data_IF_477635756335
#
_entry.id   IF_477635756335
#
_cell.length_a   1.000
_cell.length_b   1.000
_cell.length_c   1.000
_cell.angle_alpha   90.00
_cell.angle_beta   90.00
_cell.angle_gamma   90.00
#
_symmetry.space_group_name_H-M   'P 1'
#
loop_
_entity.id
_entity.type
_entity.pdbx_description
1 polymer ?
#
# COMPACT_ATOMS: atom_id res chain seq x y z
N UNK A 1 7.35 0.39 -25.99
CA UNK A 1 7.37 0.96 -25.41
C UNK A 1 7.04 2.47 -25.32
N UNK A 2 6.37 3.47 -25.44
CA UNK A 2 6.50 4.59 -25.54
C UNK A 2 6.72 5.27 -23.79
N UNK A 3 7.26 6.54 -24.03
CA UNK A 3 7.21 7.58 -22.45
C UNK A 3 6.32 8.60 -22.82
N UNK A 4 5.78 8.47 -21.53
CA UNK A 4 4.99 9.88 -21.71
C UNK A 4 5.34 10.40 -20.06
N UNK A 5 4.71 11.90 -19.52
CA UNK A 5 4.78 12.28 -18.65
C UNK A 5 3.01 12.87 -18.00
N UNK A 6 2.81 12.96 -16.66
CA UNK A 6 2.04 13.47 -16.06
C UNK A 6 2.38 13.58 -14.52
N UNK A 7 1.10 14.81 -14.71
CA UNK A 7 1.52 15.73 -13.27
C UNK A 7 0.64 14.43 -12.20
N UNK A 8 1.05 14.82 -10.67
CA UNK A 8 0.15 14.20 -9.60
C UNK A 8 -1.51 14.30 -10.06
N UNK A 9 -1.60 15.75 -10.30
CA UNK A 9 -3.17 15.69 -10.28
C UNK A 9 -3.69 15.06 -11.49
N UNK A 10 -3.33 14.73 -13.02
CA UNK A 10 -3.84 14.14 -13.75
C UNK A 10 -3.86 12.54 -13.68
N UNK A 11 -2.68 12.13 -12.93
CA UNK A 11 -2.64 10.70 -12.36
C UNK A 11 -3.92 10.51 -11.31
N UNK A 12 -3.71 11.12 -10.22
CA UNK A 12 -5.25 11.02 -9.41
C UNK A 12 -6.49 11.31 -10.04
N UNK A 13 -6.93 12.13 -11.34
CA UNK A 13 -7.69 12.66 -11.70
C UNK A 13 -8.38 11.00 -12.91
N UNK A 14 -6.88 10.22 -13.39
CA UNK A 14 -7.28 8.98 -14.05
C UNK A 14 -7.58 8.01 -13.31
N UNK A 15 -7.41 7.94 -12.05
CA UNK A 15 -8.10 7.09 -11.12
C UNK A 15 -8.95 7.55 -10.94
N UNK A 16 -9.45 8.37 -10.25
CA UNK A 16 -10.86 8.79 -9.94
C UNK A 16 -11.77 8.70 -10.97
N UNK A 17 -11.63 9.21 -12.34
CA UNK A 17 -12.29 9.06 -13.59
C UNK A 17 -12.06 6.99 -13.81
N UNK A 18 -11.60 6.17 -13.56
CA UNK A 18 -11.57 4.82 -13.96
C UNK A 18 -10.74 4.28 -15.07
N UNK A 19 -9.32 5.68 -15.36
CA UNK A 19 -8.92 6.25 -16.60
C UNK A 19 -8.00 4.91 -16.62
N UNK A 20 -8.01 4.74 -15.31
CA UNK A 20 -6.58 3.81 -14.65
C UNK A 20 -7.32 2.96 -13.85
N UNK A 21 -6.48 1.96 -14.27
CA UNK A 21 -6.80 0.44 -13.37
C UNK A 21 -5.82 -0.26 -12.41
N UNK A 22 -6.04 -1.59 -11.75
CA UNK A 22 -5.18 -2.53 -11.31
C UNK A 22 -5.77 -3.53 -11.73
N UNK A 23 -4.62 -4.12 -12.57
CA UNK A 23 -4.87 -5.63 -12.81
C UNK A 23 -4.62 -6.90 -11.80
N UNK A 24 -5.44 -7.47 -11.41
CA UNK A 24 -5.56 -8.64 -10.22
C UNK A 24 -4.16 -9.45 -9.91
N UNK A 25 -3.19 -9.26 -10.65
CA UNK A 25 -1.45 -9.71 -10.47
C UNK A 25 -1.28 -8.34 -9.31
N UNK A 26 -1.63 -7.60 -9.26
CA UNK A 26 -1.18 -6.40 -8.28
C UNK A 26 -1.62 -6.74 -6.81
N UNK A 27 -0.46 -6.61 -5.50
CA UNK A 27 -1.04 -6.74 -4.41
C UNK A 27 -2.26 -5.62 -3.68
N UNK A 28 -2.99 -6.11 -2.75
CA UNK A 28 -3.42 -4.83 -1.93
C UNK A 28 -2.48 -3.97 -1.43
N UNK A 29 -3.35 -2.60 -1.33
CA UNK A 29 -2.43 -1.60 -0.72
C UNK A 29 -1.84 -2.11 0.60
N UNK A 30 -0.59 -1.41 1.11
CA UNK A 30 -0.46 -2.12 2.22
C UNK A 30 0.89 -1.24 2.82
N UNK A 31 0.55 0.25 2.14
CA UNK A 31 1.79 1.00 3.36
C UNK A 31 1.11 1.54 4.19
N UNK A 32 2.13 1.49 5.25
CA UNK A 32 1.92 2.37 6.53
C UNK A 32 1.99 3.47 6.31
N UNK A 33 1.46 4.86 7.35
CA UNK A 33 1.46 6.61 7.68
C UNK A 33 2.85 6.77 7.31
N UNK A 34 4.28 6.14 8.21
CA UNK A 34 5.55 6.64 7.81
C UNK A 34 5.90 6.27 6.10
N UNK A 35 5.85 5.76 5.62
CA UNK A 35 5.96 5.55 4.06
C UNK A 35 5.11 6.95 3.52
N UNK A 36 3.83 6.87 4.05
CA UNK A 36 3.11 7.79 3.22
C UNK A 36 3.59 9.42 3.48
N UNK A 37 4.13 9.46 4.73
CA UNK A 37 4.87 10.70 5.03
C UNK A 37 5.99 10.77 4.13
N UNK A 38 6.75 10.05 4.44
CA UNK A 38 8.19 10.28 3.42
C UNK A 38 8.21 10.36 2.10
N UNK A 39 7.03 9.58 1.43
CA UNK A 39 6.35 10.15 0.22
C UNK A 39 5.85 11.07 -0.13
N UNK A 40 5.27 12.22 0.73
CA UNK A 40 4.91 12.92 0.45
C UNK A 40 6.04 14.14 0.74
N UNK A 41 6.56 13.84 1.54
CA UNK A 41 7.77 14.61 2.29
C UNK A 41 8.91 15.11 1.03
N UNK A 42 8.92 13.78 0.17
CA UNK A 42 10.15 13.85 -0.75
C UNK A 42 9.82 14.56 -2.21
N UNK A 43 8.22 14.69 -2.19
CA UNK A 43 7.50 15.51 -3.30
C UNK A 43 7.65 17.08 -2.93
N UNK A 44 7.31 16.94 -1.42
CA UNK A 44 7.58 18.36 -1.49
C UNK A 44 9.05 18.99 -1.74
N UNK A 45 10.11 18.38 -1.08
CA UNK A 45 11.32 18.73 -1.47
C UNK A 45 11.75 18.72 -3.07
N UNK A 46 11.01 17.99 -4.00
CA UNK A 46 11.20 17.94 -5.32
C UNK A 46 12.26 16.65 -5.35
N UNK A 47 12.46 15.78 -4.53
CA UNK A 47 12.86 14.65 -4.69
C UNK A 47 12.42 13.38 -5.76
N UNK A 48 13.22 13.27 -6.63
CA UNK A 48 12.98 11.81 -7.50
C UNK A 48 12.01 10.49 -6.55
N UNK A 49 10.55 10.65 -6.91
CA UNK A 49 10.14 8.88 -5.99
C UNK A 49 9.98 7.83 -7.24
N UNK A 50 10.22 7.96 -8.20
CA UNK A 50 10.55 6.53 -8.65
C UNK A 50 9.54 7.37 -10.52
N UNK A 51 9.57 6.17 -11.07
CA UNK A 51 8.77 5.96 -12.48
C UNK A 51 7.44 5.42 -11.76
N UNK A 52 6.53 5.67 -13.10
CA UNK A 52 5.10 4.86 -12.97
C UNK A 52 5.11 3.81 -14.11
N UNK A 53 4.86 2.86 -14.29
CA UNK A 53 4.57 1.67 -15.43
C UNK A 53 3.07 1.95 -15.75
N UNK A 54 3.17 0.86 -16.87
CA UNK A 54 1.44 1.34 -17.20
C UNK A 54 1.83 0.50 -18.69
N UNK A 55 0.43 -0.33 -18.61
CA UNK A 55 0.07 -1.06 -19.63
C UNK A 55 -1.19 -0.56 -20.76
N UNK A 56 -1.22 -0.29 -21.36
CA UNK A 56 -2.47 -0.05 -22.14
C UNK A 56 -2.84 -1.46 -22.89
N UNK A 57 -4.17 -1.96 -22.87
CA UNK A 57 -4.86 -3.37 -23.36
C UNK A 57 -6.29 -2.93 -23.49
N UNK A 58 -6.65 -3.67 -24.85
CA UNK A 58 -7.93 -3.85 -25.42
C UNK A 58 -8.47 -5.15 -24.60
N UNK A 59 -7.33 -6.17 -24.09
CA UNK A 59 -7.70 -7.31 -23.53
C UNK A 59 -8.44 -7.18 -22.22
N UNK A 60 -9.65 -8.14 -22.29
CA UNK A 60 -10.33 -8.57 -21.05
C UNK A 60 -9.58 -9.38 -20.14
N UNK A 61 -8.63 -8.33 -18.86
CA UNK A 61 -7.87 -8.68 -17.80
C UNK A 61 -9.11 -8.34 -16.52
N UNK A 62 -8.66 -9.24 -15.78
CA UNK A 62 -9.28 -9.62 -14.19
C UNK A 62 -8.88 -8.44 -13.65
N UNK A 63 -10.13 -7.38 -13.13
CA UNK A 63 -9.47 -6.28 -12.57
C UNK A 63 -9.37 -6.99 -10.77
N UNK A 64 -8.32 -5.34 -10.24
CA UNK A 64 -8.82 -5.36 -8.61
C UNK A 64 -9.03 -4.09 -8.80
N UNK A 65 -9.77 -3.60 -7.05
CA UNK A 65 -10.14 -2.35 -7.02
C UNK A 65 -9.05 -1.32 -6.69
N UNK A 66 -9.26 -0.12 -6.81
CA UNK A 66 -7.94 0.26 -5.73
C UNK A 66 -8.75 0.60 -4.43
N UNK A 67 -8.01 1.20 -3.55
CA UNK A 67 -8.33 1.44 -2.47
C UNK A 67 -8.77 2.94 -2.17
N UNK A 68 -8.96 3.73 -3.21
CA UNK A 68 -9.59 4.46 -3.57
C UNK A 68 -11.09 4.47 -4.14
N UNK A 69 -11.74 5.51 -4.14
CA UNK A 69 -12.98 5.33 -4.66
C UNK A 69 -12.80 5.57 -6.67
N UNK A 70 -13.10 5.42 -7.45
CA UNK A 70 -13.39 5.36 -8.53
C UNK A 70 -14.70 4.66 -9.25
N UNK A 71 -14.75 6.31 -10.40
CA UNK A 71 -16.28 6.00 -11.66
C UNK A 71 -15.94 4.64 -12.17
N UNK A 72 -17.27 4.32 -12.31
CA UNK A 72 -17.18 3.30 -13.73
C UNK A 72 -17.27 3.99 -14.85
N UNK A 73 -16.44 3.46 -15.62
CA UNK A 73 -16.77 4.06 -17.16
C UNK A 73 -16.19 2.68 -18.41
N UNK A 74 -17.33 2.43 -18.69
CA UNK A 74 -17.66 1.44 -19.38
C UNK A 74 -17.18 1.53 -21.23
N UNK A 75 -16.63 2.56 -21.00
CA UNK A 75 -16.26 3.31 -22.64
C UNK A 75 -14.78 3.79 -22.77
N UNK A 76 -14.26 4.08 -22.30
CA UNK A 76 -12.68 4.18 -21.93
C UNK A 76 -11.73 2.65 -22.01
N UNK A 77 -10.73 3.11 -23.13
CA UNK A 77 -9.84 2.10 -23.33
C UNK A 77 -8.87 2.22 -21.52
N UNK A 78 -8.76 0.93 -21.26
CA UNK A 78 -8.41 0.62 -20.09
C UNK A 78 -6.92 0.57 -19.83
N UNK A 79 -5.99 1.76 -19.06
CA UNK A 79 -4.50 1.97 -18.69
C UNK A 79 -4.61 1.21 -17.49
N UNK A 80 -3.79 -0.09 -17.31
CA UNK A 80 -3.66 -0.65 -16.64
C UNK A 80 -1.75 -0.04 -15.59
N UNK A 81 -2.11 0.01 -13.77
CA UNK A 81 -1.11 0.32 -13.51
C UNK A 81 -0.71 -0.92 -12.98
N UNK A 82 0.77 -0.85 -13.55
CA UNK A 82 1.59 -1.71 -12.94
C UNK A 82 2.96 -1.74 -12.41
N UNK A 83 3.26 -0.56 -11.83
CA UNK A 83 4.19 -0.15 -10.68
C UNK A 83 3.83 1.62 -10.55
N UNK A 84 3.76 1.84 -9.49
CA UNK A 84 3.72 2.81 -8.78
C UNK A 84 2.06 2.75 -8.21
N UNK A 85 1.37 1.66 -7.43
CA UNK A 85 -0.20 1.89 -7.13
C UNK A 85 0.37 2.45 -5.69
N UNK A 86 0.70 1.67 -5.07
CA UNK A 86 1.30 2.36 -3.42
C UNK A 86 1.39 3.96 -3.51
N UNK A 87 2.00 4.11 -4.25
CA UNK A 87 2.22 5.98 -4.55
C UNK A 87 1.42 6.49 -4.83
N UNK A 88 0.45 6.30 -5.85
CA UNK A 88 -0.53 7.01 -6.37
C UNK A 88 -1.70 6.30 -5.61
N UNK A 89 -2.32 5.34 -4.85
CA UNK A 89 -3.30 5.16 -3.80
C UNK A 89 -2.49 6.06 -3.07
N UNK A 90 -1.47 6.53 -2.23
CA UNK A 90 -1.43 7.36 -1.09
C UNK A 90 -1.73 8.85 -1.38
N UNK A 91 -1.20 9.35 -2.63
CA UNK A 91 -1.49 10.53 -3.24
C UNK A 91 -3.14 11.22 -3.36
N UNK A 92 -3.77 9.98 -3.94
CA UNK A 92 -4.96 10.11 -3.97
C UNK A 92 -5.40 10.19 -2.99
N UNK A 93 -5.26 9.61 -1.78
CA UNK A 93 -5.97 9.50 -0.94
C UNK A 93 -5.78 11.21 0.01
N UNK A 94 -4.52 11.48 -0.01
CA UNK A 94 -4.42 12.86 0.61
C UNK A 94 -4.29 14.10 0.12
N UNK A 95 -4.63 14.11 -1.36
CA UNK A 95 -5.12 15.14 -1.87
C UNK A 95 -6.49 15.03 -2.19
N UNK A 96 -7.14 14.50 -2.13
CA UNK A 96 -8.77 14.22 -2.17
C UNK A 96 -9.24 14.09 -0.99
N UNK A 97 -8.40 13.91 0.61
CA UNK A 97 -9.08 13.92 1.82
C UNK A 97 -9.62 12.48 1.74
N UNK A 98 -9.85 11.65 1.23
CA UNK A 98 -10.18 10.50 1.23
C UNK A 98 -9.46 9.57 2.05
N UNK A 99 -9.70 8.51 3.40
CA UNK A 99 -8.89 8.30 3.70
C UNK A 99 -8.97 6.95 3.46
N UNK A 100 -7.41 6.53 3.15
CA UNK A 100 -7.37 4.68 2.81
C UNK A 100 -7.33 4.27 4.10
N UNK A 101 -8.06 3.23 4.30
CA UNK A 101 -8.09 1.87 5.32
C UNK A 101 -7.03 1.32 4.80
N UNK A 102 -5.69 0.86 5.68
CA UNK A 102 -5.02 0.08 6.12
C UNK A 102 -5.28 -1.24 6.63
N UNK A 103 -4.81 -2.00 6.14
CA UNK A 103 -5.54 -3.61 6.70
C UNK A 103 -4.92 -3.45 8.13
N UNK A 104 -5.70 -3.87 8.59
CA UNK A 104 -5.46 -4.04 10.42
C UNK A 104 -5.44 -2.34 11.15
N UNK A 105 -5.75 -1.48 11.08
CA UNK A 105 -5.94 0.10 11.29
C UNK A 105 -7.57 0.22 11.07
N UNK A 106 -7.91 0.71 12.34
CA UNK A 106 -9.39 1.57 12.57
C UNK A 106 -9.62 2.80 11.96
N UNK A 107 -8.10 3.37 11.72
CA UNK A 107 -8.63 5.03 11.41
C UNK A 107 -7.37 5.34 9.67
N UNK A 108 -7.82 5.82 9.54
CA UNK A 108 -7.27 6.42 8.12
C UNK A 108 -6.26 6.95 8.35
N UNK A 109 -5.10 7.11 7.35
CA UNK A 109 -4.09 7.90 7.62
C UNK A 109 -4.27 9.14 7.49
N UNK A 110 -4.15 10.00 8.26
CA UNK A 110 -4.00 11.26 8.43
C UNK A 110 -2.34 12.18 8.51
N UNK A 111 -1.97 12.92 7.80
CA UNK A 111 -0.67 13.54 8.12
C UNK A 111 -1.17 15.45 8.45
N UNK A 112 -0.19 15.19 9.16
CA UNK A 112 0.03 17.20 9.60
C UNK A 112 1.08 17.72 9.22
N UNK A 113 0.85 18.61 8.56
CA UNK A 113 2.12 19.73 8.10
C UNK A 113 2.76 21.11 9.41
N UNK A 114 3.69 20.70 8.93
CA UNK A 114 4.57 21.93 10.41
C UNK A 114 4.89 23.39 9.67
N UNK A 115 3.85 24.25 9.58
CA UNK A 115 4.26 25.74 9.40
C UNK A 115 5.05 26.20 9.29
N UNK A 116 5.74 25.75 10.98
CA UNK A 116 6.95 26.07 11.45
C UNK A 116 8.66 25.33 11.30
N UNK A 117 8.32 24.02 10.16
CA UNK A 117 9.57 23.27 9.79
C UNK A 117 10.52 23.89 9.46
N UNK A 118 11.71 23.92 9.82
CA UNK A 118 13.42 24.17 9.85
C UNK A 118 13.85 24.34 8.04
N UNK A 119 14.37 25.33 7.74
CA UNK A 119 14.43 25.76 6.18
C UNK A 119 15.43 24.77 5.73
N UNK A 120 16.60 24.34 6.55
CA UNK A 120 17.82 23.49 6.76
C UNK A 120 17.30 21.76 6.52
N UNK A 121 17.95 21.49 5.62
CA UNK A 121 17.84 19.69 5.65
C UNK A 121 17.79 18.79 7.25
N UNK A 122 16.36 18.40 7.63
CA UNK A 122 17.34 17.51 8.90
C UNK A 122 17.03 16.08 8.13
N UNK A 123 17.94 15.62 8.61
CA UNK A 123 17.90 13.48 7.74
C UNK A 123 16.80 13.36 8.97
N UNK A 124 15.82 13.12 8.54
CA UNK A 124 14.50 12.09 9.52
C UNK A 124 14.52 10.87 8.60
N UNK A 125 15.49 10.51 7.94
CA UNK A 125 15.29 9.20 7.38
C UNK A 125 16.07 8.05 8.01
N UNK A 126 15.05 7.13 8.87
CA UNK A 126 16.47 5.80 9.92
C UNK A 126 16.25 4.76 8.72
N UNK A 127 17.26 4.75 8.48
CA UNK A 127 17.73 3.49 7.67
C UNK A 127 17.73 2.12 8.73
N UNK A 128 17.01 1.50 8.54
CA UNK A 128 16.74 0.06 8.73
C UNK A 128 17.94 -0.71 8.69
N UNK A 129 18.83 -1.23 9.48
CA UNK A 129 19.70 -1.93 9.31
C UNK A 129 19.53 -3.34 9.01
N UNK A 130 18.58 -4.30 9.60
CA UNK A 130 18.43 -4.65 8.89
C UNK A 130 16.92 -5.17 8.04
N UNK A 131 16.93 -6.07 6.82
CA UNK A 131 16.05 -5.90 5.82
C UNK A 131 15.31 -6.96 5.83
N UNK A 132 14.93 -7.35 7.20
CA UNK A 132 13.63 -7.87 7.45
C UNK A 132 12.68 -7.59 7.10
N UNK A 133 11.72 -7.00 6.18
CA UNK A 133 10.26 -7.31 5.82
C UNK A 133 9.31 -8.37 6.55
N UNK A 134 9.67 -8.16 7.41
CA UNK A 134 8.68 -8.58 8.41
C UNK A 134 7.83 -7.73 8.69
N UNK A 135 6.65 -7.53 8.59
CA UNK A 135 5.98 -6.58 8.75
C UNK A 135 4.68 -6.99 10.47
N UNK A 136 6.19 -7.21 10.95
CA UNK A 136 5.79 -7.57 12.63
C UNK A 136 5.68 -6.11 13.40
N UNK A 137 4.40 -5.57 13.47
CA UNK A 137 3.97 -5.03 14.33
C UNK A 137 5.25 -3.47 15.24
N UNK A 138 5.69 -3.24 14.62
CA UNK A 138 6.24 -1.56 14.94
C UNK A 138 5.31 -0.43 15.39
N UNK A 139 4.11 -1.08 15.27
CA UNK A 139 3.47 0.22 16.33
C UNK A 139 4.32 0.83 17.31
N UNK A 140 4.52 2.46 16.54
CA UNK A 140 4.69 3.15 17.66
C UNK A 140 3.63 3.47 18.76
N UNK A 141 3.50 1.85 19.42
CA UNK A 141 2.82 2.06 20.83
C UNK A 141 3.49 3.09 21.53
N UNK A 142 2.15 3.55 22.14
CA UNK A 142 2.28 4.76 22.97
C UNK A 142 3.31 3.85 24.54
N UNK A 143 4.13 3.07 24.19
CA UNK A 143 4.93 2.46 24.94
C UNK A 143 6.36 3.09 25.22
N UNK A 144 6.68 4.05 24.12
CA UNK A 144 7.59 4.69 24.36
C UNK A 144 7.66 6.13 25.13
N UNK A 145 6.57 5.64 26.45
CA UNK A 145 6.13 6.69 27.63
C UNK A 145 7.32 6.96 28.42
N UNK A 146 8.67 6.93 28.38
CA UNK A 146 9.50 7.07 29.30
C UNK A 146 10.81 7.76 28.62
N UNK A 147 11.22 7.76 26.71
CA UNK A 147 11.79 9.20 26.59
C UNK A 147 11.03 10.14 26.92
N UNK A 148 12.28 11.24 27.38
CA UNK A 148 11.75 12.50 27.90
C UNK A 148 10.74 13.33 27.05
N UNK A 149 9.55 13.55 27.17
CA UNK A 149 8.68 14.11 26.66
C UNK A 149 9.13 15.39 25.75
N UNK A 150 10.56 16.36 26.17
CA UNK A 150 10.71 17.34 25.93
C UNK A 150 11.77 17.11 24.74
N UNK A 151 12.60 15.99 24.52
CA UNK A 151 13.27 15.17 23.32
C UNK A 151 12.07 14.77 22.27
N UNK A 152 10.95 14.27 22.40
CA UNK A 152 9.90 13.67 21.55
C UNK A 152 9.86 15.20 20.61
N UNK A 153 9.03 16.02 21.42
CA UNK A 153 8.41 17.13 20.96
C UNK A 153 9.34 18.14 20.02
N UNK A 154 10.90 18.40 20.57
CA UNK A 154 11.89 18.52 20.26
C UNK A 154 12.30 17.73 18.76
N UNK A 155 12.18 16.90 18.19
CA UNK A 155 12.29 15.69 17.09
C UNK A 155 11.02 16.15 16.31
N UNK A 156 9.81 16.21 17.06
CA UNK A 156 8.78 16.58 16.31
C UNK A 156 9.10 17.44 15.64
N UNK A 157 9.20 18.91 16.68
CA UNK A 157 9.33 20.62 15.48
C UNK A 157 10.20 20.77 14.59
N UNK A 158 11.01 19.36 13.99
CA UNK A 158 12.30 19.69 13.54
C UNK A 158 11.57 18.62 12.40
N UNK A 159 10.45 18.10 12.26
CA UNK A 159 9.60 17.06 10.78
C UNK A 159 8.89 18.25 10.33
N UNK A 160 8.98 18.25 8.87
CA UNK A 160 7.98 18.64 8.05
C UNK A 160 6.55 18.39 8.24
N UNK A 161 6.73 16.69 8.64
CA UNK A 161 5.44 16.13 8.14
C UNK A 161 5.29 15.24 9.38
N UNK A 162 4.34 14.72 9.95
CA UNK A 162 4.14 13.60 10.85
C UNK A 162 2.61 13.30 10.87
N UNK A 163 2.30 11.91 11.24
CA UNK A 163 1.70 10.91 11.49
C UNK A 163 -0.05 12.11 12.49
N UNK A 164 -0.98 12.28 11.70
CA UNK A 164 -1.71 13.06 13.30
C UNK A 164 -1.74 11.96 14.20
N UNK A 165 -1.58 12.79 15.51
CA UNK A 165 -2.30 12.79 16.57
C UNK A 165 -2.96 13.52 17.34
N UNK A 166 -3.83 13.34 17.99
CA UNK A 166 -4.84 14.36 18.96
C UNK A 166 -3.76 15.53 19.30
N UNK A 167 -2.59 15.17 19.93
CA UNK A 167 -2.10 16.01 20.95
C UNK A 167 -0.99 17.11 19.63
N UNK A 168 -0.74 16.50 18.42
CA UNK A 168 -0.18 17.47 17.58
C UNK A 168 -1.55 18.37 17.31
N UNK A 169 -2.81 17.82 16.90
CA UNK A 169 -3.56 18.41 16.15
C UNK A 169 -4.30 19.44 16.86
N UNK A 170 -4.04 19.48 18.22
CA UNK A 170 -4.31 20.74 19.24
C UNK A 170 -2.99 22.30 18.81
N UNK A 171 -2.22 22.02 18.24
CA UNK A 171 -1.22 22.72 18.28
C UNK A 171 -1.30 23.74 16.94
N UNK A 172 -1.08 24.96 17.07
CA UNK A 172 -1.59 26.28 16.14
C UNK A 172 -0.85 26.26 14.65
N UNK A 173 1.08 25.44 14.57
CA UNK A 173 1.54 25.38 13.76
C UNK A 173 1.49 24.21 12.78
N UNK A 174 0.86 23.26 13.46
CA UNK A 174 0.25 21.64 12.67
C UNK A 174 -1.10 21.88 12.05
N UNK A 175 -0.90 21.78 10.96
CA UNK A 175 -2.23 22.14 9.86
C UNK A 175 -2.20 20.65 9.11
N UNK A 176 -3.31 20.17 8.72
CA UNK A 176 -3.71 18.75 7.90
C UNK A 176 -3.52 18.90 6.58
N UNK A 177 -2.46 18.14 6.11
CA UNK A 177 -2.22 17.97 4.88
C UNK A 177 -3.70 18.03 3.71
N UNK A 178 -4.53 17.02 4.42
CA UNK A 178 -5.72 16.82 3.49
C UNK A 178 -6.90 18.20 3.65
N UNK A 179 -6.65 19.25 4.72
CA UNK A 179 -7.03 20.17 4.90
C UNK A 179 -6.25 21.37 3.50
N UNK A 180 -5.56 21.04 3.79
CA UNK A 180 -4.74 22.25 3.19
C UNK A 180 -4.67 22.00 0.98
N UNK A 181 -4.95 20.66 0.83
CA UNK A 181 -5.62 20.55 -0.76
C UNK A 181 -6.96 20.55 -0.90
N UNK A 182 -7.47 20.68 0.08
CA UNK A 182 -9.31 21.26 -0.31
C UNK A 182 -9.31 22.95 -0.51
N UNK A 183 -8.56 23.55 0.40
CA UNK A 183 -8.52 24.63 -0.16
C UNK A 183 -7.44 25.66 -1.03
N UNK A 184 -7.81 26.71 -1.90
CA UNK A 184 -6.75 27.57 -2.02
C UNK A 184 -6.16 28.79 -1.04
N UNK A 185 -7.17 28.96 -0.25
CA UNK A 185 -7.09 29.99 0.82
C UNK A 185 -6.22 29.77 1.74
N UNK A 186 -5.18 29.95 2.29
CA UNK A 186 -4.00 30.30 3.29
C UNK A 186 -4.56 31.02 4.30
N UNK A 187 -6.05 31.67 4.61
CA UNK A 187 -6.14 32.18 5.49
C UNK A 187 -6.96 31.52 6.88
N UNK A 188 -8.01 30.27 6.68
CA UNK A 188 -7.54 29.38 7.36
C UNK A 188 -6.35 29.03 8.38
N UNK A 189 -5.60 28.58 7.83
CA UNK A 189 -4.38 27.81 8.34
C UNK A 189 -3.67 29.22 8.75
N UNK A 190 -3.47 30.54 8.47
CA UNK A 190 -2.63 31.92 9.02
C UNK A 190 -3.37 32.20 10.09
N UNK A 191 -4.89 31.95 10.41
CA UNK A 191 -5.90 32.34 11.44
C UNK A 191 -5.28 31.41 12.60
N UNK A 192 -5.68 30.06 12.25
CA UNK A 192 -5.17 29.00 13.64
C UNK A 192 -3.96 29.34 13.55
N UNK A 193 -2.83 29.57 13.03
CA UNK A 193 -1.17 29.76 13.75
C UNK A 193 -1.04 31.37 14.19
N UNK A 194 -2.62 31.73 14.65
CA UNK A 194 -2.49 33.34 15.42
C UNK A 194 -2.30 34.25 14.43
N UNK A 195 -1.82 34.27 13.36
CA UNK A 195 -1.68 35.51 12.44
C UNK A 195 -2.72 35.90 11.95
N UNK A 196 -3.28 37.21 12.51
CA UNK A 196 -4.38 38.34 12.27
C UNK A 196 -3.96 38.99 11.70
N UNK A 197 -2.72 39.77 11.38
CA UNK A 197 -2.30 40.59 10.56
C UNK A 197 -1.51 40.17 9.12
N UNK A 198 -1.68 40.72 7.68
CA UNK A 198 -0.54 39.97 6.28
C UNK A 198 0.49 40.78 6.78
N UNK A 199 0.81 41.87 7.32
CA UNK A 199 2.36 42.49 8.52
C UNK A 199 3.10 41.77 9.09
N UNK A 200 2.06 40.50 10.21
CA UNK A 200 2.75 39.65 10.27
C UNK A 200 4.49 38.96 9.98
N UNK A 201 5.81 38.92 9.74
CA UNK A 201 6.42 38.38 9.10
C UNK A 201 6.47 37.00 8.87
N UNK A 202 5.92 36.23 9.67
CA UNK A 202 5.03 34.66 9.30
C UNK A 202 4.63 34.36 7.87
N UNK A 203 3.46 35.32 7.93
CA UNK A 203 2.54 35.29 6.94
C UNK A 203 2.75 34.97 5.90
N UNK A 204 3.77 35.74 5.38
CA UNK A 204 4.85 35.44 3.90
C UNK A 204 5.09 34.17 3.95
N UNK A 205 5.94 33.60 4.87
CA UNK A 205 6.91 32.45 5.13
C UNK A 205 5.79 31.50 4.72
N UNK A 206 4.64 31.34 5.57
CA UNK A 206 3.64 30.05 6.03
C UNK A 206 2.86 30.18 4.85
N UNK A 207 2.57 31.18 3.98
CA UNK A 207 1.74 31.13 2.29
C UNK A 207 2.93 30.67 1.67
N UNK A 208 4.27 30.93 1.63
CA UNK A 208 4.72 29.97 0.34
C UNK A 208 5.32 28.27 0.67
N UNK A 209 4.98 28.26 2.26
CA UNK A 209 4.87 26.58 2.73
C UNK A 209 3.97 25.92 1.93
N UNK A 210 2.21 26.76 2.21
CA UNK A 210 1.27 26.08 1.99
C UNK A 210 1.68 26.33 0.33
N UNK A 211 1.87 27.29 -0.38
CA UNK A 211 1.85 27.26 -1.89
C UNK A 211 2.44 25.95 -2.48
N UNK A 212 3.86 25.67 -1.43
CA UNK A 212 5.17 24.51 -1.79
C UNK A 212 3.92 23.41 -1.91
N UNK A 213 3.10 22.90 -0.43
CA UNK A 213 2.35 21.89 -0.37
C UNK A 213 1.64 21.63 -1.65
N UNK A 214 0.52 22.51 -1.96
CA UNK A 214 -0.09 22.16 -2.82
C UNK A 214 -0.03 22.11 -4.21
N UNK A 215 1.83 22.82 -4.44
CA UNK A 215 2.91 22.45 -5.23
C UNK A 215 2.90 20.98 -5.96
N UNK A 216 2.65 20.00 -5.09
CA UNK A 216 2.76 18.70 -4.99
C UNK A 216 2.13 18.06 -5.85
N UNK A 217 1.09 18.78 -6.53
CA UNK A 217 -0.18 18.72 -7.12
C UNK A 217 0.36 18.93 -9.23
N UNK A 218 1.66 19.55 -8.86
CA UNK A 218 2.40 19.79 -10.20
C UNK A 218 3.56 18.78 -10.53
N UNK A 219 3.84 17.84 -9.84
CA UNK A 219 4.86 16.99 -9.45
C UNK A 219 4.68 16.22 -10.76
N UNK A 220 5.82 15.94 -11.71
CA UNK A 220 5.86 15.29 -12.96
C UNK A 220 6.05 13.93 -12.98
N UNK A 221 5.04 13.09 -12.81
CA UNK A 221 5.68 11.34 -12.94
C UNK A 221 6.26 11.14 -14.40
N UNK A 222 7.39 10.76 -14.77
CA UNK A 222 7.57 10.08 -16.05
C UNK A 222 6.80 8.45 -16.17
N UNK A 223 6.55 8.16 -16.88
CA UNK A 223 5.41 7.07 -17.36
C UNK A 223 6.59 6.08 -18.26
N UNK A 224 6.58 5.18 -17.93
CA UNK A 224 6.82 3.86 -19.20
C UNK A 224 5.52 3.39 -19.91
N UNK A 225 4.69 3.09 -20.78
CA UNK A 225 4.24 2.79 -21.48
C UNK A 225 3.93 1.20 -22.16
N UNK A 226 3.99 0.28 -21.91
CA UNK A 226 3.54 -1.05 -22.78
C UNK A 226 2.97 -1.02 -23.83
N UNK A 227 3.28 -1.63 -24.89
CA UNK A 227 2.80 -1.55 -26.07
C UNK A 227 1.45 -2.39 -25.40
N UNK A 228 0.28 -2.05 -26.23
CA UNK A 228 -1.10 -2.68 -26.61
C UNK A 228 -1.18 -4.09 -27.01
N UNK A 229 -0.42 -4.47 -28.01
CA UNK A 229 0.11 -5.51 -28.42
C UNK A 229 0.45 -6.75 -27.49
N UNK A 230 0.96 -6.23 -26.37
CA UNK A 230 1.42 -7.36 -25.19
C UNK A 230 0.42 -8.53 -24.66
N UNK A 231 0.42 -9.57 -24.98
CA UNK A 231 -0.13 -10.56 -24.09
C UNK A 231 -0.19 -10.26 -22.57
N UNK A 232 -1.26 -10.83 -21.57
CA UNK A 232 -0.92 -10.45 -20.44
C UNK A 232 0.19 -11.65 -19.11
N UNK A 233 0.53 -12.83 -20.10
CA UNK A 233 1.55 -13.51 -19.46
C UNK A 233 2.97 -12.52 -20.28
N UNK A 234 3.06 -12.18 -20.79
CA UNK A 234 4.34 -11.20 -21.51
C UNK A 234 4.32 -9.81 -20.30
N UNK A 235 3.32 -9.16 -20.30
CA UNK A 235 3.18 -7.95 -18.83
C UNK A 235 3.56 -8.71 -17.52
N UNK A 236 2.86 -9.92 -17.37
CA UNK A 236 2.74 -10.50 -15.97
C UNK A 236 4.35 -10.31 -15.89
N UNK A 237 5.51 -11.09 -16.74
CA UNK A 237 6.91 -11.41 -16.76
C UNK A 237 8.03 -10.16 -16.39
N UNK A 238 7.22 -9.04 -17.69
CA UNK A 238 7.72 -7.56 -17.02
C UNK A 238 7.92 -7.22 -15.88
N UNK A 239 6.48 -7.26 -15.51
CA UNK A 239 6.14 -6.81 -13.52
C UNK A 239 6.80 -7.72 -12.73
N UNK A 240 7.09 -8.96 -13.04
CA UNK A 240 7.84 -9.90 -12.27
C UNK A 240 9.49 -9.19 -12.18
N UNK A 241 9.96 -9.31 -13.24
CA UNK A 241 11.33 -8.96 -13.82
C UNK A 241 11.89 -7.50 -12.99
N UNK A 242 10.92 -6.63 -13.31
CA UNK A 242 11.28 -5.15 -13.08
C UNK A 242 10.87 -4.87 -11.86
N UNK A 243 10.21 -5.36 -10.83
CA UNK A 243 9.79 -5.81 -9.67
C UNK A 243 10.98 -6.52 -9.04
N UNK A 244 11.60 -7.42 -9.43
CA UNK A 244 12.43 -8.40 -8.77
C UNK A 244 14.01 -7.95 -9.10
N UNK A 245 13.94 -6.78 -10.11
CA UNK A 245 15.74 -6.32 -9.79
C UNK A 245 15.80 -5.11 -8.88
N UNK A 246 14.35 -4.53 -8.88
CA UNK A 246 14.27 -2.93 -7.68
C UNK A 246 13.67 -2.95 -6.58
N UNK A 247 12.92 -2.33 -6.05
CA UNK A 247 12.30 -2.20 -5.15
C UNK A 247 11.11 -3.86 -4.64
N UNK A 248 11.92 -4.17 -3.66
CA UNK A 248 11.79 -5.59 -3.07
C UNK A 248 9.95 -6.27 -2.92
N UNK A 249 9.94 -6.30 -3.88
CA UNK A 249 8.28 -6.90 -3.64
C UNK A 249 8.28 -8.40 -2.97
N UNK A 250 7.43 -8.82 -2.22
CA UNK A 250 7.55 -9.80 -1.60
C UNK A 250 7.73 -11.28 -2.34
N UNK A 251 8.57 -12.01 -2.28
CA UNK A 251 7.66 -13.51 -3.02
C UNK A 251 6.69 -13.85 -3.10
N UNK A 252 5.68 -13.79 -2.30
CA UNK A 252 4.24 -14.04 -2.30
C UNK A 252 3.61 -13.33 -3.23
N UNK A 253 4.05 -12.10 -3.13
CA UNK A 253 3.17 -10.75 -4.40
C UNK A 253 3.72 -11.24 -6.35
N UNK A 254 4.94 -11.40 -5.94
CA UNK A 254 5.72 -12.46 -7.59
C UNK A 254 5.03 -13.35 -7.50
N UNK A 255 4.65 -14.73 -6.83
CA UNK A 255 3.79 -16.14 -7.25
C UNK A 255 2.69 -15.72 -7.36
N UNK A 256 1.95 -14.52 -6.62
CA UNK A 256 0.53 -14.21 -6.69
C UNK A 256 0.68 -13.87 -8.17
N UNK A 257 1.12 -13.14 -8.92
CA UNK A 257 1.24 -12.31 -10.21
C UNK A 257 1.36 -13.58 -11.01
N UNK A 258 2.24 -14.75 -10.72
CA UNK A 258 2.29 -15.18 -12.15
C UNK A 258 1.17 -16.43 -12.00
N UNK A 259 0.74 -16.86 -10.92
CA UNK A 259 -0.62 -17.62 -10.35
C UNK A 259 -1.60 -16.65 -11.18
N UNK A 260 -1.94 -15.79 -11.05
CA UNK A 260 -2.89 -15.15 -11.88
C UNK A 260 -2.88 -14.91 -13.26
N UNK A 261 -1.93 -14.76 -13.67
CA UNK A 261 -1.50 -14.91 -15.05
C UNK A 261 -2.21 -16.00 -15.63
N UNK A 262 -2.08 -17.36 -15.29
CA UNK A 262 -2.49 -18.51 -15.23
C UNK A 262 -3.52 -19.09 -15.37
N UNK A 263 -4.25 -18.51 -13.97
CA UNK A 263 -5.16 -18.71 -13.65
C UNK A 263 -6.36 -17.84 -13.44
N UNK A 264 -6.87 -16.88 -14.23
CA UNK A 264 -7.28 -15.67 -14.20
C UNK A 264 -8.56 -15.63 -13.56
N UNK A 265 -9.17 -14.91 -12.28
CA UNK A 265 -9.47 -14.77 -11.38
C UNK A 265 -9.67 -15.60 -10.11
N UNK A 266 -8.57 -15.86 -10.45
CA UNK A 266 -7.86 -16.84 -8.85
C UNK A 266 -7.55 -15.82 -7.91
N UNK A 267 -7.27 -14.63 -7.70
CA UNK A 267 -7.19 -13.60 -6.62
C UNK A 267 -8.55 -13.46 -5.80
N UNK A 268 -9.77 -13.57 -6.46
CA UNK A 268 -10.80 -13.32 -5.92
C UNK A 268 -11.43 -14.44 -5.05
N UNK A 269 -10.79 -15.71 -5.38
CA UNK A 269 -11.07 -16.93 -5.08
C UNK A 269 -10.32 -16.77 -3.63
N UNK A 270 -9.23 -16.68 -3.61
CA UNK A 270 -8.05 -16.75 -2.59
C UNK A 270 -8.41 -15.58 -1.32
N UNK A 271 -8.99 -14.16 -2.20
CA UNK A 271 -9.48 -13.63 -0.83
C UNK A 271 -11.02 -13.62 -0.56
N UNK A 272 -11.71 -14.44 -1.22
CA UNK A 272 -12.92 -15.23 -0.43
C UNK A 272 -12.62 -16.28 0.68
N UNK A 273 -11.66 -17.22 0.27
CA UNK A 273 -11.58 -17.99 1.38
C UNK A 273 -10.87 -17.70 2.46
N UNK A 274 -9.96 -16.41 2.31
CA UNK A 274 -9.06 -15.61 3.47
C UNK A 274 -10.38 -15.26 4.17
N UNK A 275 -11.25 -14.37 3.58
CA UNK A 275 -12.47 -13.90 4.25
C UNK A 275 -13.34 -15.00 5.36
N UNK A 276 -13.26 -16.20 4.69
CA UNK A 276 -13.99 -17.44 5.26
C UNK A 276 -12.76 -17.45 6.42
N UNK A 277 -11.72 -17.84 6.50
CA UNK A 277 -10.59 -17.88 7.61
C UNK A 277 -10.73 -16.68 8.79
N UNK A 278 -10.47 -15.59 8.07
CA UNK A 278 -11.38 -14.28 9.10
C UNK A 278 -12.51 -14.65 9.66
N UNK A 279 -13.83 -14.93 8.95
CA UNK A 279 -14.71 -14.95 10.16
C UNK A 279 -14.44 -15.78 11.78
N UNK A 280 -13.56 -16.96 11.16
CA UNK A 280 -13.70 -18.13 12.19
C UNK A 280 -12.46 -17.81 13.14
N UNK A 281 -11.82 -16.51 13.01
CA UNK A 281 -11.06 -15.79 13.98
C UNK A 281 -9.94 -16.17 13.25
N UNK A 282 -9.59 -16.82 12.32
CA UNK A 282 -7.86 -16.95 11.65
C UNK A 282 -8.07 -15.86 10.49
N UNK A 283 -7.50 -15.14 10.46
CA UNK A 283 -7.47 -13.83 9.69
C UNK A 283 -6.16 -13.82 9.62
N UNK A 284 -5.56 -14.66 8.52
CA UNK A 284 -3.81 -14.78 8.11
C UNK A 284 -3.86 -13.95 6.54
N UNK A 285 -2.52 -13.47 6.60
CA UNK A 285 -1.60 -13.10 5.38
C UNK A 285 -2.14 -14.13 4.38
N UNK A 286 -2.18 -13.18 2.91
CA UNK A 286 -2.41 -13.66 1.44
C UNK A 286 -1.82 -14.64 1.37
N UNK A 287 0.00 -14.40 1.83
CA UNK A 287 0.85 -15.23 1.16
C UNK A 287 1.32 -16.59 2.04
N UNK A 288 0.41 -16.55 2.89
CA UNK A 288 0.51 -18.02 3.90
C UNK A 288 -0.53 -18.80 3.21
N UNK A 289 -1.38 -18.04 2.31
CA UNK A 289 -2.58 -19.30 1.38
C UNK A 289 -1.71 -19.66 0.09
N UNK A 290 -1.05 -18.49 -0.22
CA UNK A 290 -0.42 -18.95 -1.50
C UNK A 290 1.02 -19.60 -1.08
N UNK A 291 1.43 -20.06 0.15
CA UNK A 291 2.43 -20.79 0.74
C UNK A 291 1.41 -22.14 0.75
N UNK A 292 0.45 -22.36 1.20
CA UNK A 292 -0.19 -23.21 1.57
C UNK A 292 -0.86 -23.95 0.20
N UNK A 293 -1.18 -22.79 -0.82
CA UNK A 293 -1.59 -23.91 -2.33
C UNK A 293 -0.12 -24.39 -2.90
N UNK A 294 1.12 -23.77 -2.53
CA UNK A 294 2.33 -24.23 -3.67
C UNK A 294 2.85 -25.55 -2.86
N UNK A 295 2.31 -25.52 -1.07
CA UNK A 295 2.95 -26.95 -0.25
C UNK A 295 1.94 -28.02 -1.18
N UNK A 296 0.53 -27.90 -1.43
CA UNK A 296 -0.20 -28.82 -2.32
C UNK A 296 -0.16 -29.43 -3.20
N UNK A 297 0.45 -28.71 -4.26
CA UNK A 297 0.95 -28.71 -5.68
C UNK A 297 2.63 -29.22 -5.72
N UNK A 298 3.33 -29.33 -5.06
CA UNK A 298 4.75 -29.22 -5.53
C UNK A 298 5.30 -30.12 -3.76
N UNK A 299 4.36 -30.28 -2.97
CA UNK A 299 5.25 -30.52 -1.42
C UNK A 299 5.88 -29.90 -0.99
N UNK A 300 6.75 -28.41 -1.19
CA UNK A 300 7.56 -27.89 -0.71
C UNK A 300 6.83 -26.41 -0.77
N UNK A 301 6.99 -25.45 0.57
CA UNK A 301 6.58 -24.23 0.42
C UNK A 301 7.32 -22.93 0.04
N UNK A 302 8.31 -23.65 -0.96
CA UNK A 302 9.01 -22.32 -1.81
C UNK A 302 7.78 -21.76 -3.10
N UNK A 303 8.19 -20.65 -2.98
CA UNK A 303 7.43 -19.83 -4.19
C UNK A 303 8.66 -20.08 -6.09
N UNK A 304 9.32 -20.34 -5.85
CA UNK A 304 10.62 -21.17 -6.72
C UNK A 304 10.31 -21.77 -8.04
N UNK A 305 9.37 -22.71 -7.79
CA UNK A 305 8.55 -23.17 -8.76
C UNK A 305 7.02 -22.86 -9.05
N UNK A 306 6.59 -22.05 -8.62
CA UNK A 306 5.33 -21.42 -9.30
C UNK A 306 5.41 -20.95 -10.59
N UNK A 307 6.17 -20.21 -11.36
CA UNK A 307 6.59 -20.08 -12.59
C UNK A 307 6.23 -21.56 -13.77
N UNK A 308 6.75 -22.18 -13.44
CA UNK A 308 6.84 -23.63 -14.22
C UNK A 308 4.95 -24.43 -14.25
N UNK A 309 4.10 -23.71 -13.36
CA UNK A 309 3.18 -24.87 -12.81
C UNK A 309 2.00 -24.75 -13.98
N UNK A 310 1.07 -25.76 -14.15
CA UNK A 310 -0.08 -25.62 -15.65
C UNK A 310 -1.24 -25.03 -14.59
N UNK A 311 -1.93 -24.48 -14.96
CA UNK A 311 -3.48 -23.82 -14.33
C UNK A 311 -3.96 -24.84 -13.47
N UNK A 312 -4.33 -26.07 -14.36
CA UNK A 312 -5.16 -27.45 -13.89
C UNK A 312 -4.44 -27.81 -11.97
N UNK A 313 -2.67 -27.98 -12.28
CA UNK A 313 -2.59 -28.70 -11.02
C UNK A 313 -2.71 -27.65 -9.95
N UNK A 314 -2.89 -26.19 -10.33
CA UNK A 314 -2.88 -25.13 -9.51
C UNK A 314 -4.32 -25.05 -8.88
N UNK A 315 -5.55 -25.52 -9.46
CA UNK A 315 -6.78 -25.56 -9.10
C UNK A 315 -6.84 -26.67 -8.63
N UNK A 316 -6.58 -27.79 -8.78
CA UNK A 316 -6.27 -29.04 -8.25
C UNK A 316 -5.96 -28.64 -6.77
N UNK A 317 -4.75 -28.55 -6.91
CA UNK A 317 -3.98 -28.31 -5.51
C UNK A 317 -4.64 -27.24 -4.53
N UNK A 318 -5.35 -26.13 -4.76
CA UNK A 318 -6.31 -25.37 -4.18
C UNK A 318 -7.37 -26.24 -4.01
N UNK A 319 -8.31 -27.06 -4.11
CA UNK A 319 -9.16 -27.74 -3.79
C UNK A 319 -8.78 -28.31 -2.44
N UNK A 320 -7.90 -29.11 -2.85
CA UNK A 320 -7.01 -29.71 -1.35
C UNK A 320 -6.65 -29.16 -0.39
N UNK A 321 -5.78 -27.96 -0.61
CA UNK A 321 -5.67 -26.69 0.36
C UNK A 321 -6.79 -26.17 1.21
N UNK A 322 -8.21 -25.99 0.28
CA UNK A 322 -9.30 -25.56 1.22
C UNK A 322 -9.58 -26.60 2.57
N UNK A 323 -9.68 -27.76 1.85
CA UNK A 323 -9.54 -29.26 2.81
C UNK A 323 -8.78 -29.18 3.78
N UNK A 324 -7.53 -29.13 3.37
CA UNK A 324 -6.64 -29.22 4.63
C UNK A 324 -6.85 -28.09 5.44
N UNK A 325 -6.54 -26.74 5.27
CA UNK A 325 -6.80 -25.45 5.84
C UNK A 325 -8.36 -25.74 6.94
N UNK A 326 -9.23 -26.31 6.31
CA UNK A 326 -10.39 -26.41 7.24
C UNK A 326 -10.10 -27.43 7.96
N UNK A 327 -9.51 -28.58 7.96
CA UNK A 327 -9.21 -29.59 8.75
C UNK A 327 -8.35 -29.20 10.27
N UNK A 328 -6.98 -28.29 9.74
CA UNK A 328 -6.03 -27.51 10.44
C UNK A 328 -7.30 -26.18 11.48
N UNK A 329 -7.84 -25.53 10.78
CA UNK A 329 -8.52 -24.76 11.63
C UNK A 329 -9.40 -25.58 12.34
N UNK A 330 -10.16 -26.38 12.02
CA UNK A 330 -11.12 -27.26 13.07
C UNK A 330 -10.29 -27.68 14.43
N UNK A 331 -8.89 -28.20 13.84
CA UNK A 331 -8.21 -29.34 14.95
C UNK A 331 -7.96 -28.33 16.14
N UNK A 332 -7.57 -26.87 15.92
CA UNK A 332 -6.93 -25.89 16.49
C UNK A 332 -8.25 -25.43 17.52
N UNK A 333 -8.99 -25.06 16.83
CA UNK A 333 -10.47 -24.51 17.50
C UNK A 333 -10.68 -25.58 18.69
N UNK A 334 -11.03 -26.57 18.21
CA UNK A 334 -11.83 -27.65 18.79
C UNK A 334 -11.13 -28.92 19.45
N UNK A 335 -10.04 -28.96 18.76
CA UNK A 335 -8.98 -29.75 19.87
C UNK A 335 -8.03 -29.43 20.63
N UNK A 336 -7.45 -28.53 20.34
CA UNK A 336 -6.26 -27.64 20.52
C UNK A 336 -6.82 -25.96 21.81
N UNK A 337 -7.53 -26.23 20.76
CA UNK A 337 -8.14 -24.77 22.30
C UNK A 337 -7.96 -23.28 21.64
N UNK A 338 -7.52 -23.17 20.45
CA UNK A 338 -6.35 -22.10 19.77
C UNK A 338 -7.29 -21.75 19.08
N UNK A 339 -8.15 -20.71 18.92
CA UNK A 339 -8.87 -19.54 18.65
C UNK A 339 -9.13 -18.22 17.46
N UNK A 340 -7.28 -18.24 17.61
CA UNK A 340 -6.44 -16.96 16.71
C UNK A 340 -5.10 -17.60 16.76
N UNK A 341 -4.45 -17.22 15.31
CA UNK A 341 -3.36 -16.91 14.57
C UNK A 341 -2.50 -16.14 15.72
N UNK A 342 -2.76 -15.39 16.47
CA UNK A 342 -1.91 -14.69 17.79
C UNK A 342 -1.68 -15.57 18.67
N UNK A 343 -2.12 -16.73 18.99
CA UNK A 343 -1.78 -17.79 20.21
C UNK A 343 -0.79 -18.66 18.84
N UNK A 344 -0.85 -18.82 17.59
CA UNK A 344 0.50 -20.01 17.24
C UNK A 344 1.63 -18.87 17.44
N UNK A 345 2.68 -19.92 17.73
CA UNK A 345 4.33 -19.98 17.93
C UNK A 345 4.79 -19.32 16.03
N UNK A 346 3.97 -20.30 15.05
CA UNK A 346 4.57 -19.43 14.11
C UNK A 346 2.57 -19.43 13.36
N UNK A 347 2.50 -18.41 12.33
CA UNK A 347 1.09 -19.47 11.72
C UNK A 347 1.46 -19.96 10.42
N UNK A 348 2.59 -20.37 10.00
CA UNK A 348 3.25 -21.22 9.26
C UNK A 348 2.79 -22.95 9.97
N UNK A 349 2.33 -22.86 11.11
CA UNK A 349 1.62 -23.87 11.56
C UNK A 349 0.70 -24.42 10.72
N UNK A 350 -0.34 -23.25 10.45
CA UNK A 350 -1.15 -24.19 9.35
C UNK A 350 -0.98 -24.81 8.60
N UNK A 351 -0.18 -24.67 7.63
CA UNK A 351 0.32 -25.20 6.56
C UNK A 351 0.78 -26.49 6.43
N UNK A 352 1.56 -26.80 7.92
CA UNK A 352 1.88 -27.90 7.68
C UNK A 352 0.88 -29.00 8.34
N UNK A 353 -0.20 -28.80 9.40
CA UNK A 353 -1.37 -28.72 9.85
C UNK A 353 -2.19 -29.51 8.70
N UNK A 354 -2.70 -28.58 7.62
CA UNK A 354 -3.26 -28.31 6.92
C UNK A 354 -2.80 -29.52 5.74
N UNK A 355 -1.67 -29.56 5.44
CA UNK A 355 -0.54 -30.46 4.28
C UNK A 355 -1.06 -31.77 5.44
N UNK A 356 -0.50 -31.72 6.33
CA UNK A 356 -1.04 -33.35 7.25
C UNK A 356 -2.62 -34.26 6.93
N UNK A 357 -3.46 -33.14 7.64
CA UNK A 357 -4.68 -33.48 7.73
C UNK A 357 -5.43 -33.96 6.00
N UNK A 358 -4.59 -33.84 5.10
CA UNK A 358 -4.63 -34.03 3.70
C UNK A 358 -4.14 -35.13 3.63
N UNK A 359 -3.17 -35.56 4.14
CA UNK A 359 -2.57 -36.76 3.57
C UNK A 359 -3.09 -37.84 4.15
N UNK A 360 -3.70 -38.28 5.42
CA UNK A 360 -4.61 -38.83 6.69
C UNK A 360 -5.95 -39.27 6.00
#
# INVERSE_FOLDING_TARGET
MAKAEATVEELVGMIERGELRLPEMQRRYVWRSPRVRDLVDSLYRGYPSGAILLWETDEAVPLQEFAVAQQTNPYQSTRLLLDGQQRLTSLSAVIRGEPVAVRGRKRPVELLFNLEHPDELVVVTEVDEDGSDDDDDDDLTDDEADSNEDELQKRLDRMTFVVATKKLEQLPHWVKVTEVFKTDSDRPFLKRAGITDLDDPRSEKYSQRLARLRGIRKYVYRMDVLERKLSYDEVTEIFVRVNSLGAKLRSSDLALAQITAKWRGSLKIFQGFQGECGKVGFDVDLGLHLKNLIAFATGQSRFLTVGGLPAQTLQEAWAQCVHGMQFALNFLRNNAGIDSPALLSSPFLLVSLGYYGHRR
#
